data_IF_093059827444
#
_entry.id   IF_093059827444
#
_cell.length_a   1.000
_cell.length_b   1.000
_cell.length_c   1.000
_cell.angle_alpha   90.00
_cell.angle_beta   90.00
_cell.angle_gamma   90.00
#
_symmetry.space_group_name_H-M   'P 1'
#
loop_
_entity.id
_entity.type
_entity.pdbx_description
1 polymer ?
#
# COMPACT_ATOMS: atom_id res chain seq x y z
N UNK A 1 7.80 24.87 -2.85
CA UNK A 1 8.15 23.87 -2.72
C UNK A 1 9.77 23.90 -1.76
N UNK A 2 9.05 22.53 -1.10
CA UNK A 2 10.24 21.98 -0.10
C UNK A 2 10.89 20.88 -0.71
N UNK A 3 12.15 20.89 -1.03
CA UNK A 3 13.32 19.64 -1.20
C UNK A 3 14.10 18.92 -0.21
N UNK A 4 14.54 17.64 -0.32
CA UNK A 4 15.38 17.15 0.58
C UNK A 4 16.23 16.48 -0.41
N UNK A 5 17.12 16.26 0.05
CA UNK A 5 18.12 15.78 -0.82
C UNK A 5 18.51 14.58 0.25
N UNK A 6 18.40 13.16 -0.47
CA UNK A 6 18.30 11.59 0.36
C UNK A 6 19.32 10.79 -0.45
N UNK A 7 20.38 10.29 0.50
CA UNK A 7 20.64 9.01 -0.38
C UNK A 7 19.99 7.48 -0.50
N UNK A 8 20.20 7.34 -1.71
CA UNK A 8 19.72 5.57 -1.62
C UNK A 8 20.86 4.47 -0.61
N UNK A 9 19.93 4.00 -0.28
CA UNK A 9 19.89 3.29 0.93
C UNK A 9 19.99 1.82 0.76
N UNK A 10 19.27 1.17 1.36
CA UNK A 10 19.23 -0.73 0.97
C UNK A 10 18.06 -0.99 0.15
N UNK A 11 18.04 -1.73 -0.90
CA UNK A 11 17.26 -2.00 -1.65
C UNK A 11 16.73 -3.86 -1.31
N UNK A 12 15.64 -3.61 -1.24
CA UNK A 12 14.79 -5.16 -1.20
C UNK A 12 14.19 -4.78 -2.01
N UNK A 13 14.66 -7.05 -2.48
CA UNK A 13 13.19 -7.83 -3.27
C UNK A 13 12.36 -8.08 -1.97
N UNK A 14 10.81 -8.19 -2.08
CA UNK A 14 9.76 -8.98 -1.36
C UNK A 14 8.91 -9.90 -2.51
N UNK A 15 9.18 -10.86 -1.82
CA UNK A 15 8.34 -11.85 -2.62
C UNK A 15 7.04 -12.78 -1.33
N UNK A 16 5.63 -12.29 -1.83
CA UNK A 16 4.66 -12.21 -0.88
C UNK A 16 4.32 -13.90 -1.01
N UNK A 17 3.87 -15.05 -0.01
CA UNK A 17 3.11 -16.04 -0.15
C UNK A 17 1.44 -15.89 -0.55
N UNK A 18 1.31 -16.61 -1.24
CA UNK A 18 -0.73 -17.01 -1.28
C UNK A 18 -1.16 -17.15 0.26
N UNK A 19 -2.29 -16.60 0.24
CA UNK A 19 -2.73 -15.94 1.29
C UNK A 19 -2.46 -14.93 2.41
N UNK A 20 -1.43 -14.53 1.83
CA UNK A 20 -0.59 -13.30 3.15
C UNK A 20 -1.65 -12.37 3.49
N UNK A 21 -1.50 -12.01 4.44
CA UNK A 21 -1.71 -10.61 4.77
C UNK A 21 -1.22 -9.31 4.78
N UNK A 22 -1.17 -8.95 2.95
CA UNK A 22 -0.37 -8.19 2.79
C UNK A 22 0.72 -7.04 4.01
N UNK A 23 -0.61 -5.87 3.92
CA UNK A 23 -0.08 -4.94 5.04
C UNK A 23 0.69 -5.52 6.02
N UNK A 24 -0.14 -6.32 7.23
CA UNK A 24 0.52 -7.03 7.78
C UNK A 24 1.61 -7.75 7.55
N UNK A 25 2.23 -8.36 6.61
CA UNK A 25 3.87 -9.04 6.72
C UNK A 25 4.61 -7.62 5.79
N UNK A 26 3.92 -6.77 5.13
CA UNK A 26 4.80 -5.93 4.86
C UNK A 26 5.08 -4.59 5.96
N UNK A 27 4.25 -4.07 7.08
CA UNK A 27 4.33 -3.65 7.88
C UNK A 27 5.83 -4.52 9.55
N UNK A 28 5.37 -5.61 9.14
CA UNK A 28 6.27 -6.45 10.35
C UNK A 28 8.13 -6.56 9.50
N UNK A 29 7.86 -6.67 8.32
CA UNK A 29 9.17 -6.28 7.57
C UNK A 29 9.74 -4.86 7.51
N UNK A 30 9.07 -3.67 7.60
CA UNK A 30 9.55 -2.57 7.59
C UNK A 30 10.16 -2.24 8.94
N UNK A 31 9.07 -2.59 10.67
CA UNK A 31 9.23 -2.67 11.83
C UNK A 31 10.58 -3.13 11.81
N UNK A 32 10.99 -4.92 11.37
CA UNK A 32 12.13 -5.74 11.33
C UNK A 32 13.11 -5.19 11.15
N UNK A 33 13.70 -4.24 9.74
CA UNK A 33 15.06 -3.50 9.29
C UNK A 33 14.88 -2.03 9.41
N UNK A 34 13.56 -1.92 9.90
CA UNK A 34 13.76 -0.47 10.65
C UNK A 34 13.86 0.63 9.60
N UNK A 35 13.17 0.31 8.49
CA UNK A 35 13.14 1.41 6.97
C UNK A 35 12.29 2.68 7.02
N UNK A 36 12.73 3.88 7.64
CA UNK A 36 12.37 5.18 8.08
C UNK A 36 11.97 6.02 7.18
N UNK A 37 12.07 5.55 5.71
CA UNK A 37 11.66 6.35 4.76
C UNK A 37 12.03 5.82 3.19
N UNK A 38 11.32 5.11 2.39
CA UNK A 38 11.73 4.05 1.37
C UNK A 38 10.61 5.02 -0.14
N UNK A 39 10.81 4.38 -0.80
CA UNK A 39 9.71 4.36 -2.04
C UNK A 39 9.60 3.04 -2.41
N UNK A 40 8.33 2.82 -3.20
CA UNK A 40 8.22 1.20 -3.30
C UNK A 40 7.29 1.50 -4.91
N UNK A 41 7.60 -0.09 -5.39
CA UNK A 41 7.18 -0.53 -6.59
C UNK A 41 6.13 -1.97 -6.12
N UNK A 42 5.38 -2.17 -6.71
CA UNK A 42 4.32 -3.20 -5.83
C UNK A 42 4.07 -3.94 -7.68
N UNK A 43 3.67 -5.14 -7.63
CA UNK A 43 3.42 -5.88 -8.95
C UNK A 43 2.68 -6.80 -8.25
N UNK A 44 1.70 -7.68 -9.13
CA UNK A 44 0.90 -9.09 -8.60
C UNK A 44 -0.35 -9.00 -8.83
N UNK A 45 -0.66 -10.57 -7.85
CA UNK A 45 -2.24 -10.12 -7.83
C UNK A 45 -2.68 -10.24 -6.48
N UNK A 46 -3.74 -10.23 -5.81
CA UNK A 46 -4.63 -9.81 -4.95
C UNK A 46 -5.37 -11.17 -5.42
N UNK A 47 -6.06 -12.08 -4.08
CA UNK A 47 -7.68 -12.40 -4.27
C UNK A 47 -8.50 -11.73 -3.44
N UNK A 48 -8.12 -10.57 -2.45
CA UNK A 48 -9.27 -9.92 -2.25
C UNK A 48 -8.39 -8.64 -2.20
N UNK A 49 -9.36 -7.59 -2.43
CA UNK A 49 -8.78 -6.13 -2.22
C UNK A 49 -9.56 -4.66 -1.79
N UNK A 50 -8.97 -4.32 -0.56
CA UNK A 50 -9.43 -3.08 -0.02
C UNK A 50 -8.99 -1.56 -1.10
N UNK A 51 -9.99 -1.22 -1.98
CA UNK A 51 -9.22 0.14 -2.72
C UNK A 51 -10.30 1.42 -1.86
N UNK A 52 -9.65 2.32 -1.73
CA UNK A 52 -9.87 3.61 -1.69
C UNK A 52 -10.29 4.64 -3.12
N UNK A 53 -11.02 4.73 -3.46
CA UNK A 53 -11.32 5.60 -4.79
C UNK A 53 -11.30 7.32 -4.47
N UNK A 54 -10.68 7.80 -3.50
CA UNK A 54 -10.68 9.18 -2.84
C UNK A 54 -12.17 9.15 -1.80
N UNK A 55 -11.70 10.50 -1.94
CA UNK A 55 -13.12 10.94 -1.04
C UNK A 55 -14.50 11.84 -1.30
N UNK A 56 -15.57 11.45 -0.43
CA UNK A 56 -16.90 12.02 -1.55
C UNK A 56 -17.03 13.27 -1.30
N UNK A 57 -16.22 14.09 0.19
CA UNK A 57 -16.65 14.94 0.39
C UNK A 57 -15.96 16.04 0.93
N UNK A 58 -15.02 17.08 0.57
CA UNK A 58 -14.10 17.59 1.25
C UNK A 58 -13.42 17.21 2.78
N UNK A 59 -14.65 17.05 3.38
CA UNK A 59 -14.50 15.93 5.18
C UNK A 59 -15.37 15.28 5.19
N UNK A 60 -15.09 13.91 4.97
CA UNK A 60 -16.02 12.95 5.52
C UNK A 60 -15.10 11.48 4.88
N UNK A 61 -15.97 10.51 4.79
CA UNK A 61 -14.97 9.08 4.68
C UNK A 61 -14.94 9.00 3.29
N UNK A 62 -13.56 8.75 2.58
CA UNK A 62 -13.50 8.22 1.01
C UNK A 62 -14.57 6.91 0.97
N UNK A 63 -14.85 7.23 -0.36
CA UNK A 63 -15.58 5.86 -1.17
C UNK A 63 -14.41 4.68 -1.08
N UNK A 64 -14.98 3.67 -0.46
CA UNK A 64 -14.28 2.49 -0.56
C UNK A 64 -14.96 1.17 -1.73
N UNK A 65 -14.21 0.65 -2.07
CA UNK A 65 -14.74 -0.84 -2.63
C UNK A 65 -13.88 -1.89 -2.46
N UNK A 66 -14.63 -3.07 -1.83
CA UNK A 66 -14.25 -3.87 -1.63
C UNK A 66 -14.54 -5.41 -2.74
N UNK A 67 -13.21 -6.44 -3.19
CA UNK A 67 -13.37 -7.04 -4.13
C UNK A 67 -12.86 -8.27 -3.35
N UNK A 68 -13.69 -9.06 -3.53
CA UNK A 68 -13.69 -10.77 -2.97
C UNK A 68 -13.73 -11.57 -4.26
N UNK A 69 -12.72 -10.79 -5.17
CA UNK A 69 -12.70 -11.78 -6.22
C UNK A 69 -10.56 -11.52 -6.81
N UNK A 70 -10.30 -12.16 -7.57
CA UNK A 70 -8.93 -11.92 -8.34
C UNK A 70 -8.49 -10.60 -8.40
N UNK A 71 -7.92 -9.93 -8.99
CA UNK A 71 -7.05 -8.99 -9.32
C UNK A 71 -5.95 -9.02 -9.10
N UNK A 72 -5.02 -8.69 -10.72
CA UNK A 72 -4.00 -7.82 -11.07
C UNK A 72 -4.01 -6.72 -10.80
N UNK A 73 -2.74 -6.21 -10.21
CA UNK A 73 -1.89 -4.63 -9.89
C UNK A 73 -0.79 -4.58 -9.91
N UNK A 74 -0.50 -3.42 -10.21
CA UNK A 74 0.68 -2.34 -10.42
C UNK A 74 0.60 -0.98 -9.26
N UNK A 75 0.77 -1.46 -8.19
CA UNK A 75 1.16 0.04 -7.45
C UNK A 75 2.51 0.83 -7.12
N UNK A 76 2.56 1.97 -6.63
CA UNK A 76 3.53 2.67 -6.38
C UNK A 76 3.40 3.58 -5.49
N UNK A 77 4.52 3.75 -4.49
CA UNK A 77 3.91 4.39 -2.92
C UNK A 77 5.49 4.61 -2.75
N UNK A 78 5.39 5.48 -1.34
CA UNK A 78 6.13 5.18 -0.01
C UNK A 78 6.27 4.71 1.23
N UNK A 79 7.01 4.58 1.92
CA UNK A 79 7.27 4.24 3.43
C UNK A 79 7.66 5.69 4.26
N UNK A 80 6.83 6.38 5.06
CA UNK A 80 6.80 7.12 6.14
C UNK A 80 6.38 6.98 7.45
N UNK A 81 6.92 7.66 8.60
CA UNK A 81 6.66 7.24 10.21
C UNK A 81 6.29 8.98 10.41
N UNK A 82 4.82 8.62 10.55
CA UNK A 82 3.99 10.08 10.88
C UNK A 82 4.05 9.88 12.26
N UNK A 83 3.87 10.92 13.18
CA UNK A 83 3.87 11.26 14.50
C UNK A 83 2.42 10.90 14.84
N UNK A 84 1.02 10.99 13.78
CA UNK A 84 -0.10 10.94 13.98
C UNK A 84 -0.62 9.52 13.02
N UNK A 85 -1.55 9.10 12.79
CA UNK A 85 -1.93 8.38 11.78
C UNK A 85 -2.60 9.16 10.95
N UNK A 86 -2.50 8.63 9.58
CA UNK A 86 -3.20 9.55 8.56
C UNK A 86 -4.39 9.70 8.17
N UNK A 87 -4.90 10.79 7.88
CA UNK A 87 -6.40 10.91 7.85
C UNK A 87 -7.21 9.76 7.33
N UNK A 88 -6.71 8.88 6.17
CA UNK A 88 -7.13 7.66 5.35
C UNK A 88 -7.28 6.54 6.43
N UNK A 89 -6.56 6.40 7.84
CA UNK A 89 -6.72 5.58 8.79
C UNK A 89 -8.24 5.74 9.56
N UNK A 90 -8.64 6.86 9.53
CA UNK A 90 -9.59 6.89 9.87
C UNK A 90 -9.95 7.46 11.82
N UNK A 91 -10.36 7.12 12.96
CA UNK A 91 -9.98 7.38 13.96
C UNK A 91 -9.22 6.43 14.99
N UNK A 92 -8.55 5.76 14.10
CA UNK A 92 -6.96 4.82 14.92
C UNK A 92 -6.74 6.04 15.77
N UNK A 93 -5.78 5.48 16.99
CA UNK A 93 -5.42 6.04 17.84
C UNK A 93 -3.83 5.30 17.70
N UNK A 94 -2.61 5.97 18.17
CA UNK A 94 -1.34 5.61 17.53
C UNK A 94 -0.84 6.04 19.15
N UNK A 95 -0.04 5.24 19.77
CA UNK A 95 1.15 5.46 20.88
C UNK A 95 2.16 5.67 20.74
N UNK A 96 2.65 5.88 19.59
CA UNK A 96 3.71 6.86 19.05
C UNK A 96 3.88 6.46 17.51
N UNK A 97 5.07 6.71 16.74
CA UNK A 97 5.03 6.67 15.70
C UNK A 97 5.03 5.13 15.17
N UNK A 98 4.82 4.82 14.31
CA UNK A 98 4.52 3.71 13.58
C UNK A 98 4.89 3.79 11.89
N UNK A 99 5.20 2.70 11.20
CA UNK A 99 5.54 2.58 9.60
C UNK A 99 4.27 2.82 8.82
N UNK A 100 4.22 3.80 8.12
CA UNK A 100 2.70 4.00 6.77
C UNK A 100 3.58 3.64 5.76
N UNK A 101 2.52 2.73 5.16
CA UNK A 101 2.84 1.75 3.45
C UNK A 101 1.57 2.69 3.09
N UNK A 102 2.33 3.68 2.31
CA UNK A 102 1.50 4.48 1.41
C UNK A 102 1.20 3.82 -0.07
N UNK A 103 0.54 3.24 -0.37
CA UNK A 103 0.04 2.85 -1.93
C UNK A 103 -0.74 3.19 -3.08
N UNK A 104 -1.08 3.88 -3.63
CA UNK A 104 -1.55 4.13 -4.79
C UNK A 104 -1.58 3.35 -6.25
N UNK A 105 -2.54 2.42 -6.91
CA UNK A 105 -2.68 1.52 -7.80
C UNK A 105 -3.12 1.87 -8.96
N UNK A 106 -3.48 0.83 -9.89
CA UNK A 106 -4.09 0.55 -10.92
C UNK A 106 -4.42 -1.29 -11.06
N UNK A 107 -5.67 -1.49 -10.78
CA UNK A 107 -5.92 -2.90 -10.35
C UNK A 107 -6.90 -3.06 -12.41
N UNK A 108 -6.17 -4.59 -12.79
CA UNK A 108 -7.12 -4.97 -13.94
C UNK A 108 -8.07 -5.46 -13.68
N UNK A 109 -9.16 -5.26 -13.87
CA UNK A 109 -10.45 -5.82 -14.34
C UNK A 109 -9.97 -7.29 -13.56
N UNK A 110 -11.25 -7.81 -13.36
CA UNK A 110 -11.44 -9.41 -12.60
C UNK A 110 -12.29 -10.35 -13.54
N UNK A 111 -12.85 -11.57 -12.98
CA UNK A 111 -13.54 -12.36 -13.27
C UNK A 111 -14.67 -11.81 -14.36
N UNK A 112 -14.83 -12.22 -15.49
CA UNK A 112 -15.62 -11.44 -16.65
C UNK A 112 -15.55 -10.38 -16.90
N UNK A 113 -14.53 -9.68 -16.43
CA UNK A 113 -14.24 -7.90 -16.30
C UNK A 113 -13.19 -7.33 -16.92
N UNK A 114 -12.53 -7.89 -18.61
CA UNK A 114 -11.64 -7.85 -18.99
C UNK A 114 -11.05 -6.44 -19.62
N UNK A 115 -12.32 -5.37 -19.47
CA UNK A 115 -12.07 -4.33 -20.03
C UNK A 115 -11.85 -3.52 -18.85
N UNK A 116 -12.15 -3.67 -17.51
CA UNK A 116 -12.20 -2.53 -16.40
C UNK A 116 -10.73 -2.33 -16.08
N UNK A 117 -10.32 -0.81 -15.81
CA UNK A 117 -9.45 -0.48 -15.11
C UNK A 117 -9.86 0.25 -13.87
N UNK A 118 -9.46 -0.05 -12.54
CA UNK A 118 -9.88 1.00 -11.66
C UNK A 118 -8.49 0.80 -10.94
N UNK A 119 -8.79 2.61 -10.32
CA UNK A 119 -7.20 2.93 -9.96
C UNK A 119 -8.00 3.72 -8.41
N UNK A 120 -7.12 3.72 -7.43
CA UNK A 120 -7.31 4.08 -6.20
C UNK A 120 -6.21 4.05 -5.03
N UNK A 121 -5.90 4.07 -3.94
CA UNK A 121 -5.40 3.90 -3.14
C UNK A 121 -5.89 2.51 -2.33
N UNK A 122 -4.25 1.68 -2.11
CA UNK A 122 -4.42 0.10 -1.54
C UNK A 122 -4.67 0.46 0.45
N UNK A 123 -5.57 -0.05 0.66
CA UNK A 123 -5.70 0.06 2.11
C UNK A 123 -6.12 -1.71 2.66
N UNK A 124 -6.29 -2.69 2.07
CA UNK A 124 -6.25 -3.93 2.51
C UNK A 124 -6.10 -5.37 1.19
N UNK A 125 -5.70 -6.24 1.64
CA UNK A 125 -5.89 -7.29 0.70
C UNK A 125 -5.29 -8.58 1.33
N UNK A 126 -5.21 -9.82 0.28
CA UNK A 126 -5.03 -11.34 0.82
C UNK A 126 -4.49 -11.53 -0.68
N UNK A 127 -2.78 -11.76 -0.13
CA UNK A 127 -2.11 -12.23 -1.52
C UNK A 127 -2.59 -13.12 -2.47
N UNK A 128 -2.70 -13.07 -3.80
CA UNK A 128 -2.64 -14.58 -4.81
C UNK A 128 -1.14 -14.82 -5.06
N UNK A 129 -0.21 -13.43 -5.19
CA UNK A 129 1.24 -13.82 -5.68
C UNK A 129 1.40 -12.08 -6.20
N UNK A 130 2.79 -12.06 -5.66
CA UNK A 130 3.03 -10.46 -5.13
C UNK A 130 4.45 -10.43 -5.09
N UNK A 131 5.22 -9.38 -5.29
CA UNK A 131 6.33 -8.99 -5.04
C UNK A 131 6.76 -7.52 -5.01
N UNK A 132 7.76 -7.01 -4.03
CA UNK A 132 7.66 -5.86 -3.82
C UNK A 132 9.22 -5.29 -4.15
N UNK A 133 9.91 -4.27 -4.47
CA UNK A 133 10.55 -3.65 -4.60
C UNK A 133 10.52 -2.35 -3.39
N UNK A 134 11.41 -2.35 -2.57
CA UNK A 134 11.84 -1.13 -1.90
C UNK A 134 13.19 -0.63 -1.74
N UNK A 135 12.98 0.38 -2.27
CA UNK A 135 14.39 1.45 -2.21
C UNK A 135 14.80 2.52 -0.93
N UNK A 136 14.81 2.01 0.01
CA UNK A 136 15.24 2.66 1.22
C UNK A 136 15.65 4.15 1.48
N UNK A 137 15.68 5.20 1.84
CA UNK A 137 16.70 6.50 1.16
C UNK A 137 16.80 7.04 2.93
N UNK A 138 18.35 7.17 3.21
CA UNK A 138 18.95 7.41 4.08
C UNK A 138 20.00 8.49 4.26
#
# INVERSE_FOLDING_TARGET
MRAEEKKLGRVFHLEFDEDDDFFGEFERFVMEKNIRSASLIVFGALKESDIRTGFREVIGPSATRYFHDWRELIAVGNISWPEEPPAVRGDETWDGPKPYIHLHLALSGGPYQPGEVLVGHLSGGVVKGMFAEVHEFV
#
